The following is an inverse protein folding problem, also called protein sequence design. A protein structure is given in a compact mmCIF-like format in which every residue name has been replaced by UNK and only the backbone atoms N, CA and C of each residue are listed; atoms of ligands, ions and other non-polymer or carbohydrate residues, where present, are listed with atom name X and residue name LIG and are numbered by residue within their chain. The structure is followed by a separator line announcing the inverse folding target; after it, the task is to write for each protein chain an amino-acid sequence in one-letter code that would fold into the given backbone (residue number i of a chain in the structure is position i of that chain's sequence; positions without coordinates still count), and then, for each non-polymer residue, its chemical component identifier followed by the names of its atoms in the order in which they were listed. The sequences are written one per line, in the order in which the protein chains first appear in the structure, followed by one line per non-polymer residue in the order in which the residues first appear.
data_IF_361770947851
#
_entry.id   IF_361770947851
#
_cell.length_a   1.000
_cell.length_b   1.000
_cell.length_c   1.000
_cell.angle_alpha   90.00
_cell.angle_beta   90.00
_cell.angle_gamma   90.00
#
_symmetry.space_group_name_H-M   'P 1'
#
loop_
_entity.id
_entity.type
_entity.pdbx_description
1 polymer ?
#
# COMPACT_ATOMS: atom_id res chain seq x y z
N UNK A 1 -0.72 -12.00 -36.65
CA UNK A 1 -1.77 -11.95 -35.38
C UNK A 1 -1.42 -11.38 -34.25
N UNK A 2 -1.74 -11.29 -33.23
CA UNK A 2 -0.98 -10.97 -31.84
C UNK A 2 -0.51 -11.68 -31.00
N UNK A 3 0.19 -11.30 -30.50
CA UNK A 3 0.78 -12.09 -29.08
C UNK A 3 -0.39 -11.85 -28.46
N UNK A 4 -0.78 -13.63 -27.65
CA UNK A 4 -1.37 -13.75 -26.98
C UNK A 4 -1.15 -13.31 -25.11
N UNK A 5 -1.82 -12.23 -24.65
CA UNK A 5 -2.03 -12.13 -23.24
C UNK A 5 -1.22 -12.98 -21.99
N UNK A 6 -1.93 -14.25 -22.27
CA UNK A 6 -1.77 -15.28 -21.27
C UNK A 6 -0.01 -15.80 -21.60
N UNK A 7 0.28 -15.85 -22.25
CA UNK A 7 1.37 -16.72 -22.71
C UNK A 7 2.79 -15.80 -22.71
N UNK A 8 2.57 -14.14 -23.07
CA UNK A 8 4.04 -13.44 -23.12
C UNK A 8 3.25 -12.09 -22.57
N UNK A 9 2.96 -11.76 -21.29
CA UNK A 9 2.32 -10.31 -20.97
C UNK A 9 3.45 -9.14 -21.52
N UNK A 10 4.82 -9.35 -21.36
CA UNK A 10 5.34 -8.56 -21.49
C UNK A 10 5.88 -7.91 -23.02
N UNK A 11 5.62 -9.10 -24.06
CA UNK A 11 5.69 -8.96 -25.40
C UNK A 11 4.61 -8.42 -26.08
N UNK A 12 3.05 -8.87 -25.38
CA UNK A 12 1.95 -8.89 -25.48
C UNK A 12 1.71 -7.13 -25.08
N UNK A 13 2.52 -6.66 -24.04
CA UNK A 13 1.98 -5.21 -23.61
C UNK A 13 2.84 -4.45 -24.72
N UNK A 14 4.32 -4.98 -25.13
CA UNK A 14 4.77 -3.94 -26.14
C UNK A 14 3.97 -3.59 -27.48
N UNK A 15 3.13 -5.00 -27.94
CA UNK A 15 3.08 -4.81 -29.44
C UNK A 15 1.67 -4.15 -29.17
N UNK A 16 0.70 -4.30 -28.14
CA UNK A 16 -0.61 -3.23 -28.30
C UNK A 16 -0.31 -1.96 -27.97
N UNK A 17 0.65 -1.59 -27.10
CA UNK A 17 1.50 0.22 -27.20
C UNK A 17 2.07 0.51 -28.58
N UNK A 18 2.59 -0.88 -29.41
CA UNK A 18 2.56 0.11 -30.30
C UNK A 18 1.61 0.02 -31.59
N UNK A 19 0.72 -0.48 -31.72
CA UNK A 19 -0.65 -0.21 -31.96
C UNK A 19 -1.35 0.71 -32.09
N UNK A 20 -1.36 1.26 -30.64
CA UNK A 20 -1.80 2.17 -30.29
C UNK A 20 -1.64 3.91 -30.57
N UNK A 21 0.43 3.43 -30.77
CA UNK A 21 1.16 4.57 -31.05
C UNK A 21 0.66 4.49 -33.20
N UNK A 22 0.64 3.76 -33.51
CA UNK A 22 0.77 3.69 -35.27
C UNK A 22 -0.91 4.00 -35.41
N UNK A 23 -1.64 4.16 -34.11
CA UNK A 23 -2.97 4.63 -35.02
C UNK A 23 -3.83 3.36 -35.11
N UNK A 24 -3.19 2.39 -34.99
CA UNK A 24 -4.22 0.67 -35.50
C UNK A 24 -5.08 0.16 -33.97
N UNK A 25 -5.75 1.06 -34.35
CA UNK A 25 -7.21 0.54 -33.11
C UNK A 25 -7.82 -0.51 -32.93
N UNK A 26 -8.07 -0.86 -34.17
CA UNK A 26 -8.71 -1.97 -35.35
C UNK A 26 -7.99 -3.38 -34.55
N UNK A 27 -6.61 -3.46 -34.08
CA UNK A 27 -5.71 -4.13 -33.47
C UNK A 27 -5.66 -4.83 -31.89
N UNK A 28 -6.41 -3.85 -31.33
CA UNK A 28 -6.29 -4.01 -30.24
C UNK A 28 -7.18 -4.62 -29.13
N UNK A 29 -6.10 -5.32 -28.09
CA UNK A 29 -6.63 -6.80 -27.12
C UNK A 29 -7.78 -5.56 -26.07
N UNK A 30 -8.96 -4.75 -26.64
CA UNK A 30 -9.27 -4.10 -25.50
C UNK A 30 -9.95 -4.92 -24.51
N UNK A 31 -9.79 -5.57 -23.80
CA UNK A 31 -10.51 -6.42 -22.53
C UNK A 31 -9.52 -6.59 -21.91
N UNK A 32 -8.46 -7.08 -22.80
CA UNK A 32 -7.06 -7.51 -21.71
C UNK A 32 -6.63 -5.79 -21.22
N UNK A 33 -6.14 -5.06 -22.28
CA UNK A 33 -5.80 -3.54 -21.70
C UNK A 33 -6.73 -2.83 -20.85
N UNK A 34 -8.37 -3.02 -20.89
CA UNK A 34 -8.84 -2.80 -19.46
C UNK A 34 -8.52 -3.38 -18.70
N UNK A 35 -8.42 -4.57 -18.49
CA UNK A 35 -7.86 -5.19 -17.14
C UNK A 35 -6.50 -4.51 -16.76
N UNK A 36 -5.28 -4.70 -17.29
CA UNK A 36 -4.29 -3.67 -17.31
C UNK A 36 -4.62 -2.03 -17.16
N UNK A 37 -5.33 -1.76 -17.62
CA UNK A 37 -5.35 -0.25 -16.76
C UNK A 37 -6.09 -0.12 -15.31
N UNK A 38 -6.75 -1.07 -15.01
CA UNK A 38 -7.22 -1.44 -13.76
C UNK A 38 -5.98 -1.86 -12.79
N UNK A 39 -5.45 -2.49 -13.12
CA UNK A 39 -4.60 -3.26 -12.35
C UNK A 39 -3.28 -1.94 -12.01
N UNK A 40 -3.12 -0.99 -12.45
CA UNK A 40 -2.91 -0.16 -12.01
C UNK A 40 -3.21 0.74 -11.12
N UNK A 41 -4.33 1.07 -11.09
CA UNK A 41 -4.74 1.05 -10.33
C UNK A 41 -4.43 0.71 -8.90
N UNK A 42 -4.90 -0.55 -8.82
CA UNK A 42 -4.93 -1.81 -8.02
C UNK A 42 -3.35 -1.81 -7.46
N UNK A 43 -2.66 -1.64 -8.46
CA UNK A 43 -1.05 -1.94 -7.49
C UNK A 43 -1.03 -0.75 -6.76
N UNK A 44 -1.44 0.79 -7.12
CA UNK A 44 -0.91 1.94 -6.32
C UNK A 44 -1.91 1.77 -4.76
N UNK A 45 -3.01 1.45 -4.81
CA UNK A 45 -3.76 1.02 -3.73
C UNK A 45 -3.03 0.03 -2.81
N UNK A 46 -2.34 -1.45 -3.27
CA UNK A 46 -1.69 -2.06 -2.49
C UNK A 46 -0.46 -1.51 -2.02
N UNK A 47 0.42 -0.85 -3.06
CA UNK A 47 1.49 -0.35 -2.80
C UNK A 47 1.28 0.84 -1.14
N UNK A 48 0.23 1.46 -0.93
CA UNK A 48 -0.27 2.50 0.18
C UNK A 48 -0.49 1.29 1.15
N UNK A 49 -1.63 0.46 1.07
CA UNK A 49 -1.46 -1.11 1.69
C UNK A 49 -0.23 -1.21 2.41
N UNK A 50 0.45 -1.66 1.95
CA UNK A 50 1.86 -2.09 2.60
C UNK A 50 2.55 -0.99 3.29
N UNK A 51 2.86 -0.35 3.00
CA UNK A 51 3.52 0.58 3.47
C UNK A 51 2.85 1.41 4.33
N UNK A 52 1.51 1.20 4.61
CA UNK A 52 1.09 1.46 5.86
C UNK A 52 1.03 0.93 7.20
N UNK A 53 0.84 -0.27 6.52
CA UNK A 53 0.54 -1.65 7.42
C UNK A 53 2.20 -1.82 8.05
N UNK A 54 2.99 -1.85 7.49
CA UNK A 54 4.75 -1.30 8.08
C UNK A 54 4.43 -0.29 9.04
N UNK A 55 4.02 1.07 9.01
CA UNK A 55 3.95 1.91 9.72
C UNK A 55 3.42 1.56 11.22
N UNK A 56 2.31 1.15 10.43
CA UNK A 56 1.07 0.98 11.84
C UNK A 56 1.81 0.04 12.89
N UNK A 57 2.88 -1.20 12.30
CA UNK A 57 3.01 -2.30 12.68
C UNK A 57 4.35 -1.58 13.73
N UNK A 58 5.25 -0.39 13.33
CA UNK A 58 6.33 0.08 14.05
C UNK A 58 5.73 0.66 14.61
N UNK A 59 4.49 1.44 14.94
CA UNK A 59 3.63 2.17 15.59
C UNK A 59 3.17 1.60 17.00
N UNK A 60 2.83 -0.26 16.73
CA UNK A 60 2.15 -0.95 17.51
C UNK A 60 3.53 -1.55 19.01
N UNK A 61 4.67 -1.57 18.00
CA UNK A 61 5.85 -2.25 18.43
C UNK A 61 6.23 -0.78 19.71
N UNK A 62 6.22 0.56 19.15
CA UNK A 62 6.65 1.53 19.61
C UNK A 62 6.02 1.30 20.89
N UNK A 63 4.45 1.69 21.15
CA UNK A 63 3.75 1.79 21.84
C UNK A 63 3.84 0.56 23.58
N UNK A 64 3.77 -0.65 22.55
CA UNK A 64 3.94 -1.91 23.41
C UNK A 64 5.06 -2.63 24.00
N UNK A 65 6.24 -1.79 23.66
CA UNK A 65 7.56 -2.67 24.11
C UNK A 65 8.05 -1.26 23.75
N UNK A 66 8.15 -0.29 24.79
CA UNK A 66 8.57 0.65 25.26
C UNK A 66 10.74 0.41 25.31
N UNK A 67 10.66 -0.52 26.27
CA UNK A 67 11.95 -0.77 26.44
C UNK A 67 12.92 -1.62 25.21
N UNK A 68 11.82 -1.55 24.37
CA UNK A 68 12.58 -1.62 22.78
C UNK A 68 12.59 -0.93 21.85
N UNK A 69 12.21 0.40 22.33
CA UNK A 69 12.17 1.52 21.60
C UNK A 69 13.61 2.07 20.90
N UNK A 70 13.87 2.48 19.50
CA UNK A 70 14.89 2.81 19.72
C UNK A 70 15.27 3.18 17.96
N UNK A 71 16.82 3.81 17.53
CA UNK A 71 16.85 4.32 16.47
C UNK A 71 16.57 3.48 15.34
N UNK A 72 16.39 2.47 14.92
CA UNK A 72 15.70 1.47 14.09
C UNK A 72 14.36 2.13 13.64
N UNK A 73 13.87 1.77 14.62
CA UNK A 73 12.23 1.63 14.76
C UNK A 73 11.69 3.45 14.55
N UNK A 74 12.19 4.36 15.03
CA UNK A 74 12.26 5.69 14.53
C UNK A 74 12.51 6.36 13.39
N UNK A 75 13.35 5.46 12.42
CA UNK A 75 13.85 5.99 10.86
C UNK A 75 12.52 5.11 10.28
N UNK A 76 12.29 4.15 10.47
CA UNK A 76 10.96 2.80 10.00
C UNK A 76 10.16 3.66 9.45
N UNK A 77 9.44 4.43 11.08
CA UNK A 77 8.14 4.88 11.35
C UNK A 77 7.87 6.17 10.66
N UNK A 78 9.22 7.50 10.16
CA UNK A 78 9.82 8.51 9.74
C UNK A 78 9.67 8.00 8.01
N UNK A 79 10.29 6.94 7.85
CA UNK A 79 10.40 7.02 6.26
C UNK A 79 9.09 6.43 6.00
N UNK A 80 8.12 5.40 6.22
CA UNK A 80 7.10 4.75 5.91
C UNK A 80 5.84 6.20 5.85
N UNK A 81 5.76 7.02 7.30
CA UNK A 81 5.29 8.10 7.29
C UNK A 81 5.32 8.77 5.87
N UNK A 82 6.52 9.43 5.64
CA UNK A 82 6.59 10.16 4.72
C UNK A 82 6.37 9.79 3.08
N UNK A 83 6.85 7.96 3.16
CA UNK A 83 6.34 7.52 1.64
C UNK A 83 5.07 7.46 1.53
N UNK A 84 4.01 7.33 2.54
CA UNK A 84 2.57 6.80 2.76
C UNK A 84 2.13 8.78 2.14
N UNK A 85 2.37 9.42 3.09
CA UNK A 85 2.14 11.20 2.54
C UNK A 85 2.41 11.75 1.23
N UNK A 86 3.73 10.97 0.83
CA UNK A 86 3.89 11.02 -0.33
C UNK A 86 3.16 10.16 -1.55
N UNK A 87 2.74 9.63 -1.26
CA UNK A 87 1.73 8.74 -2.34
C UNK A 87 0.07 9.18 -2.20
N UNK A 88 -0.27 9.45 -1.15
CA UNK A 88 -1.73 10.09 -1.01
C UNK A 88 -1.28 11.71 -1.48
N UNK A 89 -0.44 12.05 -1.94
CA UNK A 89 -0.14 13.64 -2.48
C UNK A 89 0.13 13.47 -4.10
N UNK A 90 0.70 12.37 -4.84
CA UNK A 90 0.73 11.79 -5.43
C UNK A 90 -0.53 11.48 -6.35
N UNK A 91 -1.13 11.00 -5.58
CA UNK A 91 -2.58 10.12 -5.93
C UNK A 91 -3.40 10.28 -4.96
N UNK A 92 -4.65 11.14 -5.43
CA UNK A 92 -5.08 11.87 -4.58
C UNK A 92 -6.26 11.28 -4.08
N UNK A 93 -6.90 10.26 -5.17
CA UNK A 93 -7.91 9.44 -4.97
C UNK A 93 -7.75 8.16 -4.01
N UNK A 94 -6.56 8.20 -3.81
CA UNK A 94 -6.27 7.74 -2.42
C UNK A 94 -6.53 7.50 -0.78
N UNK A 95 -6.75 8.92 -1.27
CA UNK A 95 -7.43 9.50 0.15
C UNK A 95 -8.70 9.25 0.72
N UNK A 96 -9.08 8.60 -0.24
CA UNK A 96 -10.73 7.95 0.12
C UNK A 96 -10.36 6.75 1.28
N UNK A 97 -9.02 6.09 0.49
CA UNK A 97 -9.12 4.55 1.47
C UNK A 97 -8.78 4.94 2.97
N UNK A 98 -8.41 6.47 2.94
CA UNK A 98 -8.47 6.58 4.79
C UNK A 98 -9.17 6.17 5.67
N UNK A 99 -10.64 6.43 5.31
CA UNK A 99 -12.00 6.30 5.59
C UNK A 99 -12.73 5.34 5.45
N UNK A 100 -12.20 4.32 4.65
CA UNK A 100 -12.89 3.37 4.30
C UNK A 100 -12.58 1.95 5.27
N UNK A 101 -13.55 2.00 5.89
CA UNK A 101 -14.08 0.73 7.22
C UNK A 101 -12.79 -0.75 6.65
N UNK A 102 -13.25 -1.07 5.06
CA UNK A 102 -12.96 -2.19 5.16
C UNK A 102 -11.49 -2.14 4.61
N UNK A 103 -10.74 -0.81 4.08
CA UNK A 103 -9.79 -0.83 3.94
C UNK A 103 -8.74 -0.90 5.22
N UNK A 104 -9.10 -0.19 6.16
CA UNK A 104 -8.59 -0.06 7.47
C UNK A 104 -8.49 -1.26 8.23
N UNK A 105 -9.90 -2.26 8.31
CA UNK A 105 -9.49 -3.52 9.17
C UNK A 105 -8.34 -4.17 8.26
N UNK A 106 -8.41 -4.33 7.03
CA UNK A 106 -7.07 -4.91 6.24
C UNK A 106 -5.88 -4.77 6.41
N UNK A 107 -5.60 -3.41 6.38
CA UNK A 107 -4.48 -2.70 6.96
C UNK A 107 -3.94 -3.16 8.17
N UNK A 108 -5.20 -2.64 8.98
CA UNK A 108 -4.87 -2.98 10.66
C UNK A 108 -4.17 -4.42 11.19
N UNK A 109 -5.26 -5.59 10.51
CA UNK A 109 -4.99 -6.93 10.48
C UNK A 109 -3.46 -7.21 10.08
N UNK A 110 -3.11 -6.60 9.26
CA UNK A 110 -2.05 -6.80 8.15
C UNK A 110 -0.49 -6.47 9.49
N UNK A 111 -1.38 -5.18 9.60
CA UNK A 111 -0.05 -4.56 10.71
C UNK A 111 0.07 -5.21 12.02
N UNK A 112 -1.60 -5.88 12.44
CA UNK A 112 -1.05 -6.88 13.95
C UNK A 112 -0.22 -7.90 13.85
N UNK A 113 -0.81 -8.54 12.58
CA UNK A 113 0.38 -9.84 11.93
C UNK A 113 1.81 -9.46 12.04
N UNK A 114 2.40 -8.23 11.34
CA UNK A 114 3.74 -8.17 11.53
C UNK A 114 4.04 -7.79 12.11
N UNK A 115 3.34 -7.19 13.43
CA UNK A 115 3.76 -7.22 14.77
C UNK A 115 4.35 -8.02 15.71
N UNK A 116 3.06 -8.60 15.54
CA UNK A 116 3.21 -10.28 16.30
C UNK A 116 4.30 -11.32 15.46
N UNK A 117 4.35 -11.07 14.75
CA UNK A 117 5.78 -12.32 14.06
C UNK A 117 6.88 -11.72 14.05
N UNK A 118 7.48 -10.53 13.86
CA UNK A 118 8.59 -9.30 14.24
C UNK A 118 8.83 -9.91 15.73
N UNK A 119 7.93 -9.47 17.08
CA UNK A 119 7.85 -9.43 18.51
C UNK A 119 7.85 -11.02 18.89
N UNK A 120 6.80 -12.00 18.13
CA UNK A 120 6.57 -13.47 18.91
C UNK A 120 5.73 -13.18 19.99
N UNK A 121 4.69 -11.60 20.30
CA UNK A 121 4.08 -11.64 20.83
C UNK A 121 2.92 -11.62 20.77
N UNK A 122 1.47 -11.87 21.18
CA UNK A 122 0.25 -11.63 20.80
C UNK A 122 -0.45 -10.96 21.94
N UNK A 123 -0.15 -9.75 21.95
CA UNK A 123 -0.28 -8.63 22.96
C UNK A 123 -0.91 -7.48 21.91
N UNK A 124 -1.00 -7.89 20.62
CA UNK A 124 -1.77 -6.05 19.98
C UNK A 124 -3.23 -6.24 20.04
N UNK A 125 -4.04 -5.12 19.93
CA UNK A 125 -5.14 -5.30 19.61
C UNK A 125 -5.68 -5.43 18.43
N UNK A 126 -7.20 -6.10 18.55
CA UNK A 126 -7.44 -6.21 17.15
C UNK A 126 -8.11 -5.39 16.55
N UNK A 127 -8.79 -4.22 16.94
CA UNK A 127 -9.23 -3.16 16.20
C UNK A 127 -8.34 -1.95 16.78
N UNK A 128 -8.71 -0.95 15.25
CA UNK A 128 -7.45 0.13 15.16
C UNK A 128 -7.67 0.77 16.27
N UNK A 129 -6.61 1.87 16.99
CA UNK A 129 -6.74 2.43 17.70
C UNK A 129 -6.60 3.99 17.97
N UNK A 130 -6.17 4.43 16.57
CA UNK A 130 -5.60 5.61 15.93
C UNK A 130 -6.69 6.31 14.87
N UNK A 131 -6.66 7.32 14.85
CA UNK A 131 -6.89 7.61 13.51
C UNK A 131 -5.93 8.75 12.60
N UNK A 132 -6.29 8.05 11.28
CA UNK A 132 -5.23 8.10 9.93
C UNK A 132 -4.55 9.29 10.50
N UNK A 133 -5.33 10.53 10.14
CA UNK A 133 -4.75 11.96 10.88
C UNK A 133 -3.88 12.29 11.43
N UNK A 134 -4.04 11.40 12.74
CA UNK A 134 -2.96 11.13 13.66
C UNK A 134 -1.50 10.41 13.00
N UNK A 135 -1.51 9.21 12.58
CA UNK A 135 -0.74 7.91 12.22
C UNK A 135 0.15 8.56 10.90
N UNK A 136 -0.57 9.75 10.08
CA UNK A 136 0.24 10.49 9.26
C UNK A 136 0.66 11.50 9.46
N UNK A 137 0.80 12.22 10.73
CA UNK A 137 0.94 13.88 10.90
C UNK A 137 2.61 13.11 11.42
N UNK A 138 3.73 14.22 11.03
CA UNK A 138 5.23 14.08 11.00
C UNK A 138 5.14 14.44 12.89
N UNK A 139 5.98 13.48 13.42
CA UNK A 139 6.71 13.39 14.22
C UNK A 139 5.32 12.92 15.55
N UNK A 140 4.33 12.17 15.07
CA UNK A 140 3.31 11.76 15.98
C UNK A 140 3.96 10.31 16.55
N UNK A 141 3.25 9.94 18.08
CA UNK A 141 4.15 8.94 18.51
C UNK A 141 2.59 8.49 19.04
N UNK A 142 2.27 7.03 19.31
CA UNK A 142 1.38 6.91 19.98
C UNK A 142 1.69 6.85 21.93
N UNK A 143 0.28 7.27 22.40
CA UNK A 143 0.73 7.54 24.08
C UNK A 143 0.70 5.98 24.40
N UNK A 144 1.51 5.84 25.73
CA UNK A 144 1.81 4.52 26.19
C UNK A 144 0.07 4.44 27.29
#
# INVERSE_FOLDING_TARGET
MGIAYEKDIVAWANEQASFIRAGRFDLLDLENIAEEIEDVGKSEQRELESRMAVLLAHLLKWQYQPERRGVSWAVTIRTQRERCNMRLKKTPSLQSSLTDEDWLVDVWADAVDQATKDTNLDIFPNECLWQMSDVLKNGWLPEN
#
